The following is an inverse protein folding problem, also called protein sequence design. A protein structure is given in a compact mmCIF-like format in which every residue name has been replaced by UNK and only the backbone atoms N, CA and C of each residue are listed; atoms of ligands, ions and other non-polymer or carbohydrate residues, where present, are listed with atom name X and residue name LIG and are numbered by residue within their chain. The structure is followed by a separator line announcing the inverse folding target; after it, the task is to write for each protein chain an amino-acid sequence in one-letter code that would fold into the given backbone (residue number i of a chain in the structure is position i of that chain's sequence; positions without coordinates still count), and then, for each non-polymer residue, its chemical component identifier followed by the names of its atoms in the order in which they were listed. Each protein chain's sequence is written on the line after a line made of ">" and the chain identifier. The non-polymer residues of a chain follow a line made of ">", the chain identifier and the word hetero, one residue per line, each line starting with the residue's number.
data_IF_947296664837
#
_entry.id   IF_947296664837
#
_cell.length_a   1.000
_cell.length_b   1.000
_cell.length_c   1.000
_cell.angle_alpha   90.00
_cell.angle_beta   90.00
_cell.angle_gamma   90.00
#
_symmetry.space_group_name_H-M   'P 1'
#
loop_
_entity.id
_entity.type
_entity.pdbx_description
1 polymer ?
#
# COMPACT_ATOMS: atom_id res chain seq x y z
N UNK A 1 4.88 -19.97 17.74
CA UNK A 1 3.77 -19.25 17.35
C UNK A 1 3.40 -19.57 15.65
N UNK A 2 2.33 -20.36 15.46
CA UNK A 2 1.56 -20.78 14.53
C UNK A 2 0.89 -19.93 13.93
N UNK A 3 0.95 -19.08 12.68
CA UNK A 3 -0.02 -18.00 12.03
C UNK A 3 -0.64 -19.05 10.74
N UNK A 4 -1.47 -18.50 10.29
CA UNK A 4 -2.22 -18.81 8.96
C UNK A 4 -2.37 -17.49 8.17
N UNK A 5 -2.39 -17.92 6.86
CA UNK A 5 -3.36 -16.74 6.04
C UNK A 5 -4.30 -16.89 5.95
N UNK A 6 -4.85 -15.61 6.54
CA UNK A 6 -6.44 -14.96 6.54
C UNK A 6 -6.75 -14.70 5.60
N UNK A 7 -5.98 -13.82 5.00
CA UNK A 7 -6.77 -12.58 3.86
C UNK A 7 -5.03 -12.47 2.90
N UNK A 8 -5.82 -12.69 1.61
CA UNK A 8 -4.36 -12.48 0.51
C UNK A 8 -5.15 -11.02 -0.03
N UNK A 9 -4.50 -9.72 -0.08
CA UNK A 9 -4.99 -8.95 -0.83
C UNK A 9 -4.19 -8.43 -2.12
N UNK A 10 -4.97 -7.66 -3.26
CA UNK A 10 -4.15 -7.22 -4.30
C UNK A 10 -4.93 -6.05 -4.23
N UNK A 11 -3.81 -4.82 -4.91
CA UNK A 11 -4.35 -3.37 -5.19
C UNK A 11 -4.32 -3.04 -6.49
N UNK A 12 -5.19 -3.77 -8.09
CA UNK A 12 -5.07 -2.83 -9.05
C UNK A 12 -4.62 -1.90 -9.41
N UNK A 13 -5.17 -0.46 -9.25
CA UNK A 13 -4.58 0.68 -9.06
C UNK A 13 -4.33 1.39 -7.40
N UNK A 14 -3.00 1.91 -7.82
CA UNK A 14 -2.36 2.87 -6.97
C UNK A 14 -3.39 3.47 -5.63
N UNK A 15 -3.20 3.27 -4.34
CA UNK A 15 -4.36 4.51 -4.09
C UNK A 15 -6.14 4.06 -3.86
N UNK A 16 -6.45 3.09 -4.88
CA UNK A 16 -7.71 2.27 -4.96
C UNK A 16 -7.95 1.29 -3.99
N UNK A 17 -9.04 1.18 -3.55
CA UNK A 17 -9.59 0.08 -2.76
C UNK A 17 -8.81 -1.28 -3.66
N UNK A 18 -8.67 -2.81 -2.73
CA UNK A 18 -7.97 -3.85 -3.19
C UNK A 18 -9.17 -4.76 -2.89
N UNK A 19 -8.21 -6.01 -4.22
CA UNK A 19 -9.35 -7.12 -4.47
C UNK A 19 -9.34 -8.38 -3.26
N UNK A 20 -9.59 -9.18 -3.16
CA UNK A 20 -9.71 -10.29 -1.98
C UNK A 20 -9.16 -11.33 -3.14
N UNK A 21 -7.61 -11.91 -2.88
CA UNK A 21 -7.45 -13.48 -3.78
C UNK A 21 -7.73 -14.97 -2.76
N UNK A 22 -7.96 -15.50 -3.29
CA UNK A 22 -8.34 -16.93 -2.71
C UNK A 22 -6.59 -17.46 -2.68
N UNK A 23 -5.52 -16.97 -3.75
CA UNK A 23 -4.27 -17.49 -3.73
C UNK A 23 -3.39 -16.41 -4.64
N UNK A 24 -2.38 -16.33 -4.52
CA UNK A 24 -1.63 -15.70 -5.62
C UNK A 24 -0.37 -16.22 -5.27
N UNK A 25 0.90 -15.95 -6.90
CA UNK A 25 1.68 -16.53 -7.01
C UNK A 25 2.64 -15.38 -6.44
N UNK A 26 3.42 -15.45 -5.74
CA UNK A 26 4.63 -14.50 -5.36
C UNK A 26 5.73 -14.64 -6.53
N UNK A 27 6.60 -13.66 -6.47
CA UNK A 27 8.05 -13.57 -7.46
C UNK A 27 8.51 -12.72 -6.42
N UNK A 28 9.71 -12.50 -7.09
CA UNK A 28 10.75 -11.68 -6.19
C UNK A 28 10.17 -10.08 -6.50
N UNK A 29 9.00 -9.66 -7.83
CA UNK A 29 8.60 -8.35 -7.42
C UNK A 29 7.31 -8.45 -6.47
N UNK A 30 7.07 -9.59 -5.95
CA UNK A 30 5.96 -9.09 -5.11
C UNK A 30 4.94 -10.29 -5.91
N UNK A 31 3.49 -9.76 -5.37
CA UNK A 31 2.34 -9.91 -6.40
C UNK A 31 2.02 -9.26 -7.25
N UNK A 32 2.10 -10.22 -8.72
CA UNK A 32 1.98 -9.36 -10.06
C UNK A 32 0.49 -8.99 -9.85
N UNK A 33 0.62 -8.51 -10.86
CA UNK A 33 -0.43 -7.12 -11.00
C UNK A 33 -0.95 -6.35 -9.33
N UNK A 34 -0.46 -6.89 -9.09
CA UNK A 34 -0.28 -5.77 -7.31
C UNK A 34 0.53 -4.13 -7.88
N UNK A 35 -0.78 -3.23 -7.94
CA UNK A 35 -0.34 -1.70 -8.40
C UNK A 35 -0.09 -1.54 -10.00
N UNK A 36 -0.61 -2.21 -10.47
CA UNK A 36 -0.26 -2.16 -11.85
C UNK A 36 -1.03 -1.08 -12.52
N UNK A 37 -1.33 0.13 -12.15
CA UNK A 37 -1.71 1.20 -12.50
C UNK A 37 -1.73 2.28 -11.25
N UNK A 38 -1.48 3.36 -12.17
CA UNK A 38 -1.42 4.63 -11.05
C UNK A 38 -2.31 5.95 -11.99
N UNK A 39 -2.29 7.13 -11.00
CA UNK A 39 -2.68 8.15 -11.16
C UNK A 39 -1.98 9.33 -11.14
N UNK A 40 -1.53 10.22 -12.62
CA UNK A 40 -1.07 10.97 -12.37
C UNK A 40 -1.40 12.32 -12.00
N UNK A 41 -1.31 13.38 -11.57
CA UNK A 41 -1.38 14.72 -11.18
C UNK A 41 -0.94 15.42 -12.63
N UNK A 42 -1.59 15.85 -13.43
CA UNK A 42 -1.25 16.82 -14.35
C UNK A 42 -0.46 18.18 -14.03
N UNK A 43 -1.29 18.80 -13.57
CA UNK A 43 -0.65 20.07 -13.04
C UNK A 43 1.03 20.21 -12.30
N UNK A 44 0.90 18.79 -11.74
CA UNK A 44 2.38 18.65 -10.99
C UNK A 44 3.16 17.75 -12.05
N UNK A 45 2.65 16.78 -13.22
CA UNK A 45 3.56 15.93 -13.76
C UNK A 45 3.79 14.97 -12.84
N UNK A 46 3.43 14.66 -11.66
CA UNK A 46 3.61 13.57 -10.88
C UNK A 46 2.64 12.46 -10.88
N UNK A 47 3.36 10.86 -10.32
CA UNK A 47 2.14 10.64 -9.86
C UNK A 47 1.95 10.71 -8.31
N UNK A 48 0.73 10.78 -8.19
CA UNK A 48 0.11 11.10 -6.55
C UNK A 48 -1.13 9.63 -6.74
N UNK A 49 -1.44 9.80 -4.99
CA UNK A 49 -2.12 9.05 -4.19
C UNK A 49 -3.05 9.45 -3.55
N UNK A 50 -3.66 8.59 -2.42
CA UNK A 50 -4.84 8.80 -1.67
C UNK A 50 -4.00 10.01 -0.36
N UNK A 51 -2.77 9.99 -0.48
CA UNK A 51 -1.77 11.20 0.25
C UNK A 51 -2.46 12.34 0.12
N UNK A 52 -2.97 12.48 -1.06
CA UNK A 52 -3.40 13.94 -1.84
C UNK A 52 -4.29 14.05 -2.07
N UNK A 53 -4.76 12.97 -2.99
CA UNK A 53 -6.52 12.62 -3.20
C UNK A 53 -7.32 11.97 -2.66
N UNK A 54 -7.86 11.74 -1.62
CA UNK A 54 -8.21 10.68 -0.75
C UNK A 54 -9.49 10.30 -1.05
N UNK A 55 -9.99 10.55 -2.56
CA UNK A 55 -11.40 10.20 -2.74
C UNK A 55 -10.68 9.13 -3.46
N UNK A 56 -9.41 9.13 -3.99
CA UNK A 56 -9.15 7.60 -4.65
C UNK A 56 -9.14 6.08 -3.87
N UNK A 57 -9.64 6.85 -2.42
CA UNK A 57 -9.61 5.44 -1.67
C UNK A 57 -11.55 5.09 -1.72
N UNK A 58 -12.52 5.77 -2.16
CA UNK A 58 -13.74 5.22 -2.09
C UNK A 58 -13.60 4.68 -3.74
N UNK A 59 -12.64 4.54 -4.48
CA UNK A 59 -12.80 3.60 -5.75
C UNK A 59 -12.37 2.48 -5.43
N UNK A 60 -13.20 1.42 -6.34
CA UNK A 60 -12.46 0.14 -6.21
C UNK A 60 -11.91 -0.32 -8.19
N UNK A 61 -11.28 -1.27 -7.98
CA UNK A 61 -10.38 -1.42 -9.45
C UNK A 61 -10.73 -2.94 -9.68
N UNK A 62 -10.80 -3.22 -11.07
CA UNK A 62 -10.58 -5.05 -11.01
C UNK A 62 -9.87 -5.04 -12.71
N UNK A 63 -8.96 -5.71 -13.13
CA UNK A 63 -8.16 -6.16 -13.99
C UNK A 63 -9.58 -6.86 -15.15
N UNK A 64 -9.31 -5.84 -16.32
CA UNK A 64 -9.80 -6.34 -17.40
C UNK A 64 -9.48 -7.64 -17.91
N UNK A 65 -9.76 -9.22 -17.89
CA UNK A 65 -8.69 -10.22 -18.56
C UNK A 65 -8.57 -9.98 -19.86
N UNK A 66 -7.79 -10.75 -20.84
CA UNK A 66 -7.22 -10.94 -22.20
C UNK A 66 -7.29 -9.58 -22.93
N UNK A 67 -6.97 -8.11 -22.05
CA UNK A 67 -6.30 -6.82 -22.61
C UNK A 67 -5.05 -6.73 -22.52
N UNK A 68 -4.84 -5.88 -22.68
CA UNK A 68 -2.85 -5.04 -22.85
C UNK A 68 -2.84 -3.58 -22.80
N UNK A 69 -1.99 -3.28 -21.77
CA UNK A 69 -1.84 -1.83 -21.78
C UNK A 69 -0.56 -1.38 -21.30
N UNK A 70 0.40 -2.09 -22.57
CA UNK A 70 1.79 -2.61 -22.28
C UNK A 70 2.26 -3.78 -20.95
N UNK A 71 2.73 -3.16 -20.04
CA UNK A 71 2.90 -4.27 -18.95
C UNK A 71 2.04 -5.00 -18.14
N UNK A 72 0.69 -4.71 -18.44
CA UNK A 72 -0.09 -4.88 -17.39
C UNK A 72 -1.85 -4.69 -18.36
N UNK A 73 -2.55 -5.38 -17.69
CA UNK A 73 -4.23 -5.75 -18.72
C UNK A 73 -4.53 -4.07 -18.27
N UNK A 74 -5.70 -3.49 -18.67
CA UNK A 74 -6.72 -2.74 -18.96
C UNK A 74 -7.36 -2.83 -17.55
N UNK A 75 -7.58 -1.94 -16.80
CA UNK A 75 -8.57 -1.89 -15.28
C UNK A 75 -9.87 -1.41 -15.95
N UNK A 76 -11.20 -1.60 -15.29
CA UNK A 76 -12.58 -1.12 -15.05
C UNK A 76 -12.21 -0.54 -13.66
N UNK A 77 -12.56 0.78 -13.62
CA UNK A 77 -12.81 1.78 -11.83
C UNK A 77 -13.94 1.70 -11.94
N UNK A 78 -14.62 1.18 -10.82
CA UNK A 78 -15.79 1.95 -10.34
C UNK A 78 -15.53 3.34 -9.04
N UNK A 79 -16.59 4.06 -9.42
CA UNK A 79 -16.68 5.03 -8.49
C UNK A 79 -17.86 5.04 -7.83
N UNK A 80 -17.96 5.76 -6.86
CA UNK A 80 -18.85 5.46 -5.56
C UNK A 80 -20.29 5.46 -5.78
N UNK A 81 -20.48 6.04 -7.15
CA UNK A 81 -22.19 6.52 -7.40
C UNK A 81 -22.28 5.08 -8.54
N UNK A 82 -21.40 4.15 -8.63
CA UNK A 82 -21.92 3.16 -9.48
C UNK A 82 -20.99 2.81 -10.73
N UNK A 83 -20.56 4.33 -11.17
CA UNK A 83 -20.58 4.44 -12.70
C UNK A 83 -19.02 3.51 -12.57
N UNK A 84 -18.82 2.84 -13.91
CA UNK A 84 -17.45 2.47 -14.15
C UNK A 84 -17.05 3.19 -15.41
N UNK A 85 -15.82 3.14 -15.06
CA UNK A 85 -15.21 3.70 -16.19
C UNK A 85 -13.44 2.62 -16.58
N UNK A 86 -13.62 2.32 -17.91
CA UNK A 86 -12.80 1.61 -18.18
C UNK A 86 -11.40 2.20 -19.14
N UNK A 87 -10.01 1.95 -18.70
CA UNK A 87 -8.81 2.31 -18.74
C UNK A 87 -8.04 2.40 -20.55
N UNK A 88 -9.32 1.27 -21.01
CA UNK A 88 -9.16 1.92 -22.78
C UNK A 88 -9.60 3.11 -23.43
N UNK A 89 -10.47 3.26 -22.84
CA UNK A 89 -11.21 4.77 -23.21
C UNK A 89 -10.54 5.87 -22.66
N UNK A 90 -10.05 7.43 -23.44
CA UNK A 90 -9.85 8.49 -22.59
C UNK A 90 -10.82 9.21 -22.32
N UNK A 91 -12.25 8.55 -22.64
CA UNK A 91 -13.07 9.39 -21.29
C UNK A 91 -12.79 8.78 -19.59
N UNK A 92 -12.40 7.94 -19.60
CA UNK A 92 -11.89 7.01 -18.16
C UNK A 92 -10.92 8.44 -17.26
N UNK A 93 -10.20 9.00 -17.66
CA UNK A 93 -9.20 9.69 -17.40
C UNK A 93 -10.00 11.43 -16.65
N UNK A 94 -10.72 11.53 -17.86
CA UNK A 94 -11.97 12.48 -18.04
C UNK A 94 -12.91 12.51 -17.07
N UNK A 95 -13.72 11.51 -16.79
CA UNK A 95 -14.52 11.28 -16.06
C UNK A 95 -13.94 10.78 -14.29
N UNK A 96 -12.73 11.15 -14.33
CA UNK A 96 -12.12 10.17 -12.65
C UNK A 96 -11.60 11.79 -12.21
N UNK A 97 -11.04 12.38 -13.17
CA UNK A 97 -10.57 14.18 -13.06
C UNK A 97 -12.12 14.89 -12.83
N UNK A 98 -13.22 14.74 -12.99
CA UNK A 98 -14.46 15.18 -12.67
C UNK A 98 -14.51 15.00 -11.00
N UNK A 99 -14.73 13.24 -10.73
CA UNK A 99 -14.97 13.16 -9.51
C UNK A 99 -13.75 13.61 -8.94
N UNK A 100 -12.33 13.48 -8.53
CA UNK A 100 -11.28 13.87 -8.03
C UNK A 100 -11.76 15.46 -8.04
N UNK A 101 -11.79 16.49 -8.97
CA UNK A 101 -11.65 17.71 -8.96
C UNK A 101 -10.50 18.55 -9.37
N UNK A 102 -9.58 17.25 -10.17
CA UNK A 102 -8.46 17.67 -10.76
C UNK A 102 -8.20 17.12 -11.57
N UNK A 103 -7.31 17.69 -12.65
CA UNK A 103 -6.97 17.10 -13.95
C UNK A 103 -6.30 15.78 -13.77
N UNK A 104 -6.61 14.86 -13.74
CA UNK A 104 -4.79 13.89 -13.74
C UNK A 104 -5.92 12.34 -15.31
N UNK A 105 -4.25 12.14 -14.98
CA UNK A 105 -4.10 10.47 -15.57
C UNK A 105 -4.02 9.65 -15.57
N UNK A 106 -4.51 8.19 -16.40
CA UNK A 106 -4.51 7.02 -16.05
C UNK A 106 -3.00 6.83 -16.63
N UNK A 107 -1.94 5.88 -15.70
CA UNK A 107 -0.95 5.52 -16.27
C UNK A 107 -0.92 3.84 -16.26
N UNK A 108 -0.94 2.74 -17.23
CA UNK A 108 -0.43 1.70 -16.57
C UNK A 108 0.87 1.58 -16.19
N UNK A 109 1.54 0.45 -15.72
CA UNK A 109 2.91 0.16 -15.21
C UNK A 109 3.83 0.23 -16.49
N UNK A 110 4.68 1.63 -16.05
CA UNK A 110 5.99 2.15 -16.95
C UNK A 110 7.34 1.12 -16.50
N UNK A 111 8.10 0.50 -18.05
CA UNK A 111 8.89 -0.09 -17.90
C UNK A 111 10.36 0.55 -16.83
N UNK A 112 11.31 0.37 -16.34
CA UNK A 112 11.90 0.74 -15.39
C UNK A 112 13.18 1.91 -16.09
N UNK A 113 12.87 1.74 -17.58
CA UNK A 113 13.95 2.51 -18.49
C UNK A 113 12.93 3.54 -18.48
N UNK A 114 12.03 3.63 -18.26
CA UNK A 114 11.33 5.31 -17.90
C UNK A 114 11.10 5.82 -17.04
N UNK A 115 12.20 5.93 -16.20
CA UNK A 115 12.68 6.19 -14.94
C UNK A 115 11.81 7.59 -14.80
N UNK A 116 11.83 8.53 -16.00
CA UNK A 116 11.60 9.87 -15.67
C UNK A 116 9.81 10.13 -15.30
N UNK A 117 9.06 8.58 -15.30
CA UNK A 117 7.71 8.79 -15.50
C UNK A 117 7.22 8.91 -14.07
N UNK A 118 8.34 8.31 -13.09
CA UNK A 118 8.26 8.08 -11.17
C UNK A 118 8.43 9.47 -11.18
N UNK A 119 9.46 10.26 -11.38
CA UNK A 119 10.23 11.69 -10.83
C UNK A 119 9.31 12.45 -9.98
N UNK A 120 9.90 12.97 -9.00
CA UNK A 120 8.75 14.40 -8.28
C UNK A 120 9.11 15.33 -8.63
N UNK A 121 8.03 15.46 -8.94
CA UNK A 121 7.82 16.94 -9.44
C UNK A 121 7.16 18.20 -8.63
N UNK A 122 6.63 17.55 -7.47
CA UNK A 122 5.51 18.55 -6.71
C UNK A 122 5.96 19.00 -5.39
N UNK A 123 5.74 18.96 -4.27
CA UNK A 123 6.07 19.77 -2.71
C UNK A 123 7.11 18.96 -2.22
N UNK A 124 6.98 17.78 -2.49
CA UNK A 124 8.67 17.16 -2.11
C UNK A 124 9.21 16.80 -2.76
N UNK A 125 9.78 17.98 -3.99
CA UNK A 125 10.90 18.23 -4.40
C UNK A 125 11.18 20.30 -3.78
N UNK A 126 10.08 20.36 -3.18
CA UNK A 126 10.81 22.19 -2.93
C UNK A 126 10.73 22.09 -1.33
N UNK A 127 10.19 21.47 -0.71
CA UNK A 127 9.75 21.21 1.03
C UNK A 127 9.81 19.72 1.61
N UNK A 128 10.99 18.85 1.21
CA UNK A 128 10.87 17.76 1.52
C UNK A 128 10.68 17.14 2.92
N UNK A 129 10.88 17.82 4.08
CA UNK A 129 10.69 18.10 5.31
C UNK A 129 8.91 18.25 5.54
N UNK A 130 8.75 19.31 5.01
CA UNK A 130 7.39 19.53 5.45
C UNK A 130 6.15 19.21 4.75
N UNK A 131 6.93 18.15 3.69
CA UNK A 131 5.47 17.34 2.92
C UNK A 131 5.37 16.01 3.82
N UNK A 132 6.54 15.41 4.35
CA UNK A 132 6.51 14.55 4.93
C UNK A 132 5.95 14.48 5.99
N UNK A 133 6.15 15.67 7.18
CA UNK A 133 5.66 16.00 7.91
C UNK A 133 4.09 15.71 8.12
N UNK A 134 3.53 16.75 6.87
CA UNK A 134 2.43 16.40 6.42
C UNK A 134 1.50 15.40 6.07
N UNK A 135 2.30 14.57 5.16
CA UNK A 135 1.94 13.21 4.92
C UNK A 135 1.83 11.48 5.95
N UNK A 136 2.66 12.11 6.92
CA UNK A 136 2.74 11.11 8.61
C UNK A 136 1.73 11.91 9.34
N UNK A 137 0.60 13.18 9.10
CA UNK A 137 0.19 14.16 10.19
C UNK A 137 0.81 14.01 11.05
N UNK A 138 1.92 14.52 11.40
CA UNK A 138 3.46 14.92 12.46
C UNK A 138 2.59 16.39 12.81
N UNK A 139 2.41 16.19 14.12
CA UNK A 139 2.63 17.83 14.89
C UNK A 139 4.14 18.49 15.57
N UNK A 140 3.90 19.47 15.44
CA UNK A 140 5.75 20.24 16.06
C UNK A 140 6.01 19.39 17.18
N UNK A 141 7.24 18.88 17.01
CA UNK A 141 7.80 17.99 18.05
C UNK A 141 7.62 16.68 17.95
N UNK A 142 6.93 16.36 16.97
CA UNK A 142 6.85 14.81 16.93
C UNK A 142 7.86 13.92 15.46
N UNK A 143 8.12 13.10 15.96
CA UNK A 143 9.83 12.31 15.26
C UNK A 143 9.09 11.98 14.21
N UNK A 144 10.45 11.91 13.70
CA UNK A 144 9.69 10.97 11.90
C UNK A 144 9.53 9.68 12.07
N UNK A 145 8.85 8.41 11.33
CA UNK A 145 8.93 7.19 11.29
C UNK A 145 10.36 7.06 11.36
N UNK A 146 10.76 5.68 11.77
CA UNK A 146 12.12 4.48 11.35
C UNK A 146 12.13 4.69 9.89
N UNK A 147 12.89 4.85 9.26
CA UNK A 147 13.81 4.01 8.04
C UNK A 147 14.34 2.78 7.88
N UNK A 148 14.35 3.04 8.96
CA UNK A 148 15.42 1.20 9.47
C UNK A 148 14.89 0.18 8.60
N UNK A 149 15.81 -0.73 7.70
CA UNK A 149 15.69 -1.48 6.94
C UNK A 149 15.55 -1.37 5.41
N UNK A 150 14.81 0.12 5.13
CA UNK A 150 14.75 1.06 3.97
C UNK A 150 16.51 0.30 2.70
N UNK A 151 17.61 0.52 3.70
CA UNK A 151 18.83 0.56 3.34
C UNK A 151 19.09 1.95 1.94
N UNK A 152 20.27 2.28 2.12
CA UNK A 152 20.81 4.15 1.15
C UNK A 152 20.06 3.87 0.20
N UNK A 153 20.34 2.58 -0.87
CA UNK A 153 19.42 2.86 -2.25
C UNK A 153 18.23 3.04 -3.01
N UNK A 154 17.24 2.26 -1.73
CA UNK A 154 15.95 2.55 -1.84
C UNK A 154 15.35 4.33 -1.13
N UNK A 155 16.19 4.21 0.05
CA UNK A 155 15.97 5.29 0.33
C UNK A 155 16.19 6.81 -0.41
N UNK A 156 17.43 6.79 -1.06
CA UNK A 156 17.45 7.71 -2.53
C UNK A 156 16.88 7.44 -3.27
N UNK A 157 16.27 6.65 -3.77
CA UNK A 157 15.07 6.23 -5.12
C UNK A 157 13.68 7.19 -4.64
N UNK A 158 13.37 6.95 -2.95
CA UNK A 158 12.58 7.17 -2.74
C UNK A 158 12.23 8.87 -2.49
N UNK A 159 13.78 9.70 -2.32
CA UNK A 159 13.71 11.05 -2.58
C UNK A 159 13.74 11.62 -3.55
N UNK A 160 14.13 10.76 -4.71
CA UNK A 160 14.13 11.32 -6.46
C UNK A 160 12.38 10.91 -7.21
N UNK A 161 11.40 9.58 -6.70
CA UNK A 161 10.92 9.40 -7.44
C UNK A 161 9.87 8.87 -6.50
N UNK A 162 8.35 8.91 -7.26
CA UNK A 162 7.23 9.00 -6.09
C UNK A 162 7.20 7.42 -5.80
N UNK A 163 7.40 6.54 -5.83
CA UNK A 163 7.83 4.89 -5.87
C UNK A 163 8.84 4.30 -6.60
N UNK A 164 10.12 3.32 -5.92
CA UNK A 164 10.56 2.57 -6.76
C UNK A 164 10.12 2.73 -8.26
N UNK A 165 11.30 2.64 -9.10
CA UNK A 165 11.62 2.88 -10.51
C UNK A 165 10.99 1.35 -10.61
N UNK A 166 9.93 1.23 -11.65
CA UNK A 166 9.28 0.15 -12.17
C UNK A 166 8.17 -0.85 -11.01
N UNK A 167 7.32 0.02 -10.12
CA UNK A 167 6.59 -0.34 -9.09
C UNK A 167 5.92 0.88 -8.86
N UNK A 168 4.59 0.83 -8.50
CA UNK A 168 3.52 1.71 -8.05
C UNK A 168 3.55 1.28 -6.49
N UNK A 169 4.27 0.23 -5.96
CA UNK A 169 3.87 0.32 -4.32
C UNK A 169 4.98 1.54 -3.86
N UNK A 170 4.57 1.43 -2.59
CA UNK A 170 5.25 2.78 -1.60
C UNK A 170 6.43 2.58 -1.52
N UNK A 171 7.46 1.17 -1.22
CA UNK A 171 8.44 1.23 -0.70
C UNK A 171 9.07 -0.29 -1.02
N UNK A 172 8.02 -1.38 -0.53
CA UNK A 172 8.32 -2.78 -0.65
C UNK A 172 6.94 -3.48 -1.31
N UNK A 173 7.32 -4.45 -1.89
CA UNK A 173 6.38 -5.37 -2.73
C UNK A 173 5.62 -6.13 -1.87
N UNK A 174 5.92 -6.36 -0.32
CA UNK A 174 4.94 -6.95 0.28
C UNK A 174 4.98 -6.21 1.47
N UNK A 175 3.57 -6.13 2.10
CA UNK A 175 3.15 -5.58 3.48
C UNK A 175 2.33 -6.65 4.35
N UNK A 176 3.01 -7.18 5.10
CA UNK A 176 2.54 -8.06 6.19
C UNK A 176 1.76 -7.41 7.45
N UNK A 177 0.82 -7.71 7.72
CA UNK A 177 0.02 -7.17 8.97
C UNK A 177 -0.43 -8.68 9.25
N UNK A 178 -0.41 -8.72 11.04
CA UNK A 178 -1.15 -10.04 11.85
C UNK A 178 -2.36 -9.04 12.48
N UNK A 179 -3.36 -10.56 12.99
CA UNK A 179 -4.65 -9.48 13.61
C UNK A 179 -4.35 -9.56 14.50
N UNK A 180 -3.63 -10.31 15.09
CA UNK A 180 -2.90 -10.22 17.23
C UNK A 180 -2.70 -8.62 16.87
N UNK A 181 -1.57 -7.42 15.67
CA UNK A 181 -1.50 -6.22 15.89
C UNK A 181 -2.87 -5.23 15.32
N UNK A 182 -3.74 -5.94 14.82
CA UNK A 182 -5.16 -5.46 14.95
C UNK A 182 -5.82 -5.21 15.99
N UNK A 183 -5.73 -6.40 16.96
CA UNK A 183 -6.79 -6.22 18.31
C UNK A 183 -5.39 -5.51 19.10
N UNK A 184 -4.38 -4.96 19.15
CA UNK A 184 -3.59 -4.28 19.82
C UNK A 184 -4.05 -3.07 19.37
N UNK A 185 -3.99 -2.91 18.42
CA UNK A 185 -3.74 -1.44 18.20
C UNK A 185 -5.70 -1.16 18.18
N UNK A 186 -6.57 -1.74 18.57
CA UNK A 186 -7.98 -1.83 18.72
C UNK A 186 -8.18 -1.31 20.10
N UNK A 187 -6.84 -2.12 21.20
CA UNK A 187 -6.89 -1.80 22.57
C UNK A 187 -6.48 -0.02 22.78
N UNK A 188 -5.63 0.51 21.92
CA UNK A 188 -5.21 1.97 21.72
C UNK A 188 -6.11 3.07 21.42
N UNK A 189 -7.60 2.59 20.41
CA UNK A 189 -7.81 3.53 19.91
C UNK A 189 -9.40 2.69 20.14
N UNK A 190 -9.95 2.52 21.16
CA UNK A 190 -11.36 1.17 20.91
C UNK A 190 -12.51 2.21 20.82
N UNK A 191 -12.78 3.61 20.23
CA UNK A 191 -13.54 4.01 19.78
C UNK A 191 -13.87 3.70 18.08
N UNK A 192 -12.44 3.55 17.39
CA UNK A 192 -12.15 3.79 16.39
C UNK A 192 -12.79 2.47 15.48
N UNK A 193 -13.78 2.39 14.23
CA UNK A 193 -13.49 1.35 13.38
C UNK A 193 -12.14 1.00 12.78
N UNK A 194 -11.58 -0.14 13.29
CA UNK A 194 -10.38 -0.61 12.84
C UNK A 194 -11.23 -1.96 11.26
N UNK A 195 -10.20 -1.41 10.77
CA UNK A 195 -10.87 -2.65 9.46
C UNK A 195 -9.48 -2.57 8.28
N UNK A 196 -9.05 -3.80 8.43
CA UNK A 196 -7.91 -4.05 7.45
C UNK A 196 -7.42 -3.38 5.96
N UNK A 197 -8.55 -2.86 5.74
CA UNK A 197 -8.70 -1.95 4.80
C UNK A 197 -7.59 -0.86 4.74
N UNK A 198 -7.87 -0.16 6.12
CA UNK A 198 -7.09 0.76 6.50
C UNK A 198 -5.83 1.18 6.10
N UNK A 199 -5.22 -0.32 6.68
CA UNK A 199 -3.46 -0.66 6.57
C UNK A 199 -3.25 -0.89 5.37
N UNK A 200 -4.07 -1.44 4.35
CA UNK A 200 -3.68 -1.93 2.79
C UNK A 200 -2.43 -2.84 3.07
N UNK A 201 -2.50 -4.23 3.69
CA UNK A 201 -1.24 -5.13 4.12
C UNK A 201 -1.54 -6.06 2.50
N UNK A 202 -1.15 -6.56 1.90
CA UNK A 202 -0.66 -7.87 0.73
C UNK A 202 -1.38 -9.60 1.47
N UNK A 203 -0.63 -9.31 2.90
CA UNK A 203 -1.21 -10.53 3.94
C UNK A 203 -1.26 -10.26 4.93
N UNK A 204 -2.37 -10.81 4.83
CA UNK A 204 -3.19 -10.97 6.46
C UNK A 204 -3.03 -12.27 7.31
N UNK A 205 -2.35 -11.98 8.58
CA UNK A 205 -2.00 -13.33 8.73
C UNK A 205 -2.78 -13.80 10.13
N UNK A 206 -3.83 -14.90 10.38
CA UNK A 206 -4.40 -14.85 11.54
C UNK A 206 -4.21 -16.16 12.60
N UNK A 207 -5.26 -16.06 13.28
CA UNK A 207 -4.64 -17.09 14.46
C UNK A 207 -3.09 -16.38 15.26
N UNK A 208 -2.38 -17.77 16.07
CA UNK A 208 -1.53 -17.31 17.38
C UNK A 208 -2.52 -17.14 18.42
N UNK A 209 -1.68 -17.37 19.50
CA UNK A 209 -1.82 -16.73 20.64
C UNK A 209 -1.37 -16.00 21.22
N UNK A 210 -0.16 -15.17 19.84
CA UNK A 210 0.32 -14.02 20.34
C UNK A 210 -0.74 -12.83 20.82
N UNK A 211 0.10 -12.00 21.38
CA UNK A 211 -0.63 -11.09 21.73
C UNK A 211 0.44 -9.55 21.50
N UNK A 212 0.26 -8.17 20.75
CA UNK A 212 0.99 -7.18 20.39
C UNK A 212 1.48 -7.32 19.22
N UNK A 213 2.52 -6.49 18.86
CA UNK A 213 2.86 -5.98 17.43
C UNK A 213 3.84 -7.45 17.24
N UNK A 214 3.23 -8.39 16.59
CA UNK A 214 3.78 -9.54 16.56
C UNK A 214 5.09 -9.76 15.44
N UNK A 215 4.68 -9.07 14.21
CA UNK A 215 5.20 -8.72 13.01
C UNK A 215 6.74 -7.70 13.44
N UNK A 216 6.41 -7.06 13.92
CA UNK A 216 8.06 -6.22 14.81
C UNK A 216 8.68 -6.67 15.04
N UNK A 217 8.59 -8.43 15.67
CA UNK A 217 9.60 -9.10 16.30
C UNK A 217 10.29 -10.02 15.41
N UNK A 218 9.74 -10.01 13.87
CA UNK A 218 10.46 -10.40 12.96
C UNK A 218 11.02 -9.71 11.65
N UNK A 219 11.55 -8.50 12.18
CA UNK A 219 12.47 -7.67 11.31
C UNK A 219 13.96 -7.98 11.58
N UNK A 220 14.26 -8.06 10.28
CA UNK A 220 15.87 -8.92 10.00
C UNK A 220 15.37 -10.66 9.59
N UNK A 221 14.07 -10.96 9.91
CA UNK A 221 14.25 -12.23 10.00
C UNK A 221 13.45 -12.94 8.78
N UNK A 222 13.94 -13.77 8.29
CA UNK A 222 12.81 -14.69 7.42
C UNK A 222 11.54 -15.24 7.97
N UNK A 223 10.89 -15.38 7.19
CA UNK A 223 8.69 -15.63 7.42
C UNK A 223 8.87 -16.62 6.65
N UNK A 224 8.63 -17.98 6.65
CA UNK A 224 7.65 -18.93 5.58
C UNK A 224 6.51 -19.03 6.06
N UNK A 225 5.57 -18.58 4.23
CA UNK A 225 4.21 -18.90 4.26
C UNK A 225 4.13 -19.65 3.13
N UNK A 226 3.33 -20.73 3.76
CA UNK A 226 3.56 -21.56 2.35
C UNK A 226 4.39 -22.03 1.73
N UNK A 227 4.27 -22.01 0.24
CA UNK A 227 5.48 -22.68 -0.50
C UNK A 227 6.66 -21.06 -0.60
N UNK A 228 6.29 -19.52 -0.23
CA UNK A 228 7.03 -18.52 -0.18
C UNK A 228 7.54 -18.54 1.00
N UNK A 229 8.78 -17.89 0.31
CA UNK A 229 10.07 -17.53 1.83
C UNK A 229 9.91 -15.83 1.42
N UNK A 230 9.76 -15.39 2.43
CA UNK A 230 9.51 -13.55 3.11
C UNK A 230 11.00 -13.11 3.62
N UNK A 231 11.44 -12.25 3.34
CA UNK A 231 12.29 -11.57 3.81
C UNK A 231 11.39 -10.47 4.87
N UNK A 232 11.63 -10.17 6.04
CA UNK A 232 10.75 -8.81 6.58
C UNK A 232 11.61 -8.28 7.19
N UNK A 233 11.87 -6.74 6.39
CA UNK A 233 13.15 -6.17 6.30
C UNK A 233 12.82 -4.97 6.53
N UNK A 234 11.63 -3.94 7.35
CA UNK A 234 11.12 -2.66 7.79
C UNK A 234 9.71 -2.69 9.05
N UNK A 235 10.04 -1.99 9.52
CA UNK A 235 8.65 -1.27 9.57
C UNK A 235 7.48 -0.71 8.55
N UNK A 236 6.56 -0.53 8.59
CA UNK A 236 5.70 0.06 7.77
C UNK A 236 5.25 1.23 8.38
N UNK A 237 5.91 2.29 7.81
CA UNK A 237 5.41 3.92 8.25
C UNK A 237 3.99 4.14 7.54
N UNK A 238 3.42 4.65 8.58
CA UNK A 238 1.62 4.46 8.08
C UNK A 238 1.36 6.01 7.89
N UNK A 239 0.73 6.53 7.09
CA UNK A 239 0.31 7.89 6.32
C UNK A 239 -0.76 8.33 6.29
N UNK A 240 -1.45 9.22 6.31
CA UNK A 240 -2.45 9.73 6.51
C UNK A 240 -3.57 8.89 5.82
N UNK A 241 -3.41 7.97 5.18
CA UNK A 241 -4.21 7.06 4.05
C UNK A 241 -4.86 6.53 4.92
N UNK A 242 -4.15 5.81 6.06
CA UNK A 242 -5.26 4.96 7.03
C UNK A 242 -6.21 5.83 7.77
N UNK A 243 -6.48 6.71 7.93
CA UNK A 243 -7.50 7.84 7.95
C UNK A 243 -8.78 8.47 7.59
N UNK A 244 -7.97 8.12 5.90
CA UNK A 244 -8.58 8.37 4.62
C UNK A 244 -10.45 7.25 4.88
N UNK A 245 -11.55 8.46 4.51
CA UNK A 245 -12.52 7.61 4.30
C UNK A 245 -12.49 6.17 3.18
N UNK A 246 -13.42 5.51 3.28
CA UNK A 246 -13.50 4.28 1.97
C UNK A 246 -15.20 3.99 2.25
N UNK A 247 -15.51 2.88 0.77
CA UNK A 247 -16.93 2.31 0.92
C UNK A 247 -16.95 1.51 2.79
N UNK A 248 -17.97 2.09 3.40
CA UNK A 248 -18.55 1.67 4.79
C UNK A 248 -17.39 2.11 5.46
N UNK A 249 -16.57 3.07 5.72
CA UNK A 249 -15.64 3.51 6.95
C UNK A 249 -15.97 4.81 6.88
N UNK A 250 -16.28 5.79 7.74
CA UNK A 250 -15.98 7.26 7.39
C UNK A 250 -14.41 7.43 7.58
N UNK A 251 -13.89 8.66 7.62
CA UNK A 251 -12.45 9.05 7.75
C UNK A 251 -12.35 9.57 9.19
N UNK A 252 -11.41 8.58 9.77
CA UNK A 252 -11.46 8.81 11.53
C UNK A 252 -9.38 8.89 11.28
N UNK A 253 -9.46 10.36 11.79
CA UNK A 253 -7.98 10.83 12.19
C UNK A 253 -7.36 10.17 13.53
N UNK A 254 -8.21 10.14 14.32
CA UNK A 254 -7.71 8.68 15.26
C UNK A 254 -6.61 7.58 15.74
N UNK A 255 -7.07 7.02 14.76
CA UNK A 255 -6.44 5.72 13.89
C UNK A 255 -5.10 6.44 13.45
N UNK A 256 -4.79 6.99 12.77
CA UNK A 256 -3.46 7.46 12.54
C UNK A 256 -2.46 8.45 13.61
N UNK A 257 -3.26 9.12 14.42
CA UNK A 257 -2.63 9.84 15.70
C UNK A 257 -2.23 9.30 16.14
N UNK A 258 -3.46 8.01 16.72
CA UNK A 258 -2.28 6.96 17.79
C UNK A 258 -1.23 5.96 17.54
N UNK A 259 -1.68 5.61 15.86
CA UNK A 259 0.14 5.03 15.60
C UNK A 259 1.33 6.22 15.51
N UNK A 260 1.03 7.55 15.29
CA UNK A 260 2.37 8.47 15.43
C UNK A 260 2.76 8.81 17.00
N UNK A 261 1.53 8.48 18.15
CA UNK A 261 1.91 8.93 18.95
C UNK A 261 2.55 7.05 20.27
N UNK A 262 1.85 6.49 19.66
CA UNK A 262 1.94 5.12 20.13
C UNK A 262 3.06 4.30 19.84
N UNK A 263 3.01 4.23 18.22
CA UNK A 263 4.05 3.12 17.84
C UNK A 263 4.83 3.86 16.52
N UNK A 264 5.38 5.39 16.81
CA UNK A 264 6.30 5.87 16.38
C UNK A 264 6.23 5.89 14.81
N UNK A 265 4.59 5.80 14.41
CA UNK A 265 4.55 6.07 12.83
C UNK A 265 4.29 5.10 12.24
N UNK A 266 4.72 3.95 13.02
CA UNK A 266 5.18 2.67 12.09
C UNK A 266 4.05 1.64 12.90
N UNK A 267 2.97 0.52 11.90
CA UNK A 267 2.50 -0.32 12.09
C UNK A 267 2.37 -1.50 11.53
N UNK A 268 2.70 -2.66 10.99
CA UNK A 268 2.74 -3.56 10.26
C UNK A 268 4.19 -3.63 9.69
N UNK A 269 4.35 -5.05 8.64
CA UNK A 269 6.10 -4.79 8.93
C UNK A 269 6.17 -5.05 7.16
N UNK A 270 7.21 -4.55 6.34
CA UNK A 270 7.48 -4.71 4.78
C UNK A 270 8.39 -5.74 4.49
N UNK A 271 8.03 -6.40 3.76
CA UNK A 271 8.70 -7.58 2.93
C UNK A 271 9.47 -7.88 1.94
N UNK A 272 10.31 -8.55 1.23
CA UNK A 272 10.61 -9.25 -0.01
C UNK A 272 10.60 -10.38 0.45
N UNK A 273 10.29 -10.99 -1.26
CA UNK A 273 10.45 -12.06 -1.88
C UNK A 273 11.24 -13.08 -1.27
N UNK A 274 11.70 -13.60 -0.93
CA UNK A 274 13.30 -14.59 -1.01
C UNK A 274 13.31 -15.65 -1.73
N UNK A 275 12.24 -16.38 -1.70
CA UNK A 275 11.67 -17.63 -2.46
C UNK A 275 10.66 -17.30 -2.83
N UNK A 276 10.08 -17.37 -4.21
CA UNK A 276 8.99 -17.22 -5.27
C UNK A 276 8.14 -18.52 -4.50
N UNK A 277 6.79 -18.76 -4.98
CA UNK A 277 6.23 -19.74 -4.70
C UNK A 277 4.39 -19.18 -4.78
N UNK A 278 3.73 -20.19 -4.34
CA UNK A 278 2.28 -19.78 -4.38
C UNK A 278 1.83 -19.98 -2.76
N UNK A 279 0.59 -19.05 -2.72
CA UNK A 279 0.60 -18.49 -1.46
C UNK A 279 -1.08 -18.59 -1.04
N UNK A 280 -1.46 -19.35 -0.64
CA UNK A 280 -2.87 -19.89 -0.36
C UNK A 280 -3.50 -19.33 1.08
N UNK A 281 -4.54 -18.90 1.14
CA UNK A 281 -6.13 -18.50 2.48
C UNK A 281 -5.49 -20.06 3.19
N UNK A 282 -5.20 -19.65 4.17
CA UNK A 282 -5.11 -21.44 5.25
C UNK A 282 -3.71 -21.73 5.07
N UNK A 283 -2.64 -21.00 4.42
CA UNK A 283 -1.28 -21.87 4.32
C UNK A 283 -1.01 -21.46 5.56
N UNK A 284 0.03 -22.08 6.49
CA UNK A 284 0.79 -21.84 7.75
C UNK A 284 1.93 -20.36 7.28
N UNK A 285 1.98 -20.15 8.01
CA UNK A 285 2.93 -19.07 8.56
C UNK A 285 3.75 -18.75 10.10
N UNK A 286 5.19 -18.87 9.94
CA UNK A 286 5.93 -19.05 10.66
C UNK A 286 7.28 -18.38 10.76
N UNK A 287 7.92 -17.79 11.75
CA UNK A 287 9.56 -17.35 11.67
C UNK A 287 10.24 -18.82 10.83
N UNK A 288 11.21 -18.83 10.19
CA UNK A 288 11.76 -19.84 9.02
C UNK A 288 12.65 -20.16 10.26
N UNK A 289 13.34 -21.89 10.48
CA UNK A 289 14.26 -22.40 11.31
C UNK A 289 15.43 -21.86 11.21
#
# INVERSE_FOLDING_TARGET
>A
MSFVVGEIWRYPVKSMRGEQLPQATLTSAGIPLDRGWAVRDEKTQTIRGAKHMPKLMLCSARYLPDTCAGLVPHVEIALPDGTALSSETPQAAEALSDFLGRTVTLWPLMPPDQADHYRIRDERARDPAGEWRRIFMLQPGEAMPSMDGFGPGLLRELSEYAAPVGAYFDAFPINVLTEASLRALQRLVPDAVLDVRRFRPNLLLAGGEAEGFVEEGWIGRALDVGEVGLAIEAKAPRCVMTSHAQAGLDRDPSVIRTIVRELQSCFSAYARVAKAGVVRVGDAAAPAS
#
